data_IF_430011121123
#
_entry.id   IF_430011121123
#
_cell.length_a   1.000
_cell.length_b   1.000
_cell.length_c   1.000
_cell.angle_alpha   90.00
_cell.angle_beta   90.00
_cell.angle_gamma   90.00
#
_symmetry.space_group_name_H-M   'P 1'
#
loop_
_entity.id
_entity.type
_entity.pdbx_description
1 polymer ?
#
# COMPACT_ATOMS: atom_id res chain seq x y z
N UNK A 1 -0.25 9.78 26.32
CA UNK A 1 -1.64 9.68 25.91
C UNK A 1 -2.26 10.60 26.95
N UNK A 2 -2.37 10.18 28.24
CA UNK A 2 -3.02 10.61 29.05
C UNK A 2 -2.89 12.28 29.39
N UNK A 3 -1.93 12.85 28.54
CA UNK A 3 -1.82 14.38 28.19
C UNK A 3 -2.27 14.52 27.26
N UNK A 4 -2.64 13.79 26.02
CA UNK A 4 -3.38 14.38 24.91
C UNK A 4 -4.18 14.53 25.11
N UNK A 5 -5.45 13.64 26.22
CA UNK A 5 -6.93 13.96 26.31
C UNK A 5 -7.08 15.17 27.44
N UNK A 6 -6.22 15.49 28.08
CA UNK A 6 -6.91 16.73 28.60
C UNK A 6 -6.70 17.94 28.25
N UNK A 7 -7.78 18.97 28.60
CA UNK A 7 -8.06 20.31 28.17
C UNK A 7 -8.35 21.13 29.52
N UNK A 8 -7.74 21.56 29.84
CA UNK A 8 -7.77 23.20 31.30
C UNK A 8 -7.88 21.54 32.41
N UNK A 9 -6.96 20.58 32.28
CA UNK A 9 -7.00 19.84 33.42
C UNK A 9 -8.10 19.00 33.23
N UNK A 10 -9.35 18.44 32.81
CA UNK A 10 -10.48 17.91 32.64
C UNK A 10 -10.16 16.62 31.25
N UNK A 11 -10.27 15.68 31.89
CA UNK A 11 -10.12 14.45 30.71
C UNK A 11 -11.62 14.30 29.87
N UNK A 12 -11.47 14.57 28.91
CA UNK A 12 -12.60 14.44 27.60
C UNK A 12 -12.67 13.36 26.90
N UNK A 13 -11.65 12.50 27.11
CA UNK A 13 -11.29 11.33 26.22
C UNK A 13 -10.98 9.86 26.98
N UNK A 14 -11.07 8.86 26.37
CA UNK A 14 -9.83 7.71 26.63
C UNK A 14 -9.03 7.53 25.77
N UNK A 15 -7.77 7.50 26.01
CA UNK A 15 -7.01 7.87 24.69
C UNK A 15 -6.94 6.15 24.13
N UNK A 16 -7.21 6.25 22.90
CA UNK A 16 -7.05 4.36 21.81
C UNK A 16 -5.68 4.27 22.22
N UNK A 17 -4.80 3.06 22.67
CA UNK A 17 -3.97 2.66 22.92
C UNK A 17 -3.51 1.64 21.66
N UNK A 18 -3.81 2.51 20.63
CA UNK A 18 -3.57 0.96 19.50
C UNK A 18 -2.08 0.49 19.34
N UNK A 19 -1.73 -0.59 19.61
CA UNK A 19 -0.22 -1.17 19.43
C UNK A 19 -0.27 -1.88 17.98
N UNK A 20 -1.58 -1.47 17.47
CA UNK A 20 -0.67 -2.48 16.11
C UNK A 20 0.11 -1.50 15.67
N UNK A 21 0.72 -1.91 15.08
CA UNK A 21 2.10 -1.26 14.40
C UNK A 21 1.67 -2.41 12.82
N UNK A 22 1.35 -1.58 11.87
CA UNK A 22 0.80 -1.28 10.10
C UNK A 22 2.37 -1.42 9.85
N UNK A 23 3.04 -1.98 8.71
CA UNK A 23 3.52 -0.96 7.61
C UNK A 23 2.62 -1.35 6.22
N UNK A 24 3.20 -0.36 5.39
CA UNK A 24 2.45 -0.40 4.12
C UNK A 24 3.53 -1.36 3.22
N UNK A 25 2.62 -2.60 2.45
CA UNK A 25 3.51 -3.30 1.78
C UNK A 25 2.83 -3.58 0.76
N UNK A 26 3.06 -4.80 -0.23
CA UNK A 26 2.19 -5.45 -0.98
C UNK A 26 1.52 -6.45 -1.08
N UNK A 27 0.04 -6.94 -0.87
CA UNK A 27 -0.43 -8.13 -1.13
C UNK A 27 -0.46 -9.11 -2.22
N UNK A 28 0.31 -10.06 -2.27
CA UNK A 28 -0.13 -10.60 -3.45
C UNK A 28 -1.00 -12.01 -3.86
N UNK A 29 -1.04 -12.68 -4.75
CA UNK A 29 -1.64 -14.07 -4.64
C UNK A 29 -0.88 -14.95 -4.15
N UNK A 30 -1.13 -15.78 -3.22
CA UNK A 30 -0.13 -16.76 -2.68
C UNK A 30 0.06 -18.52 -3.79
N UNK A 31 -1.16 -18.55 -4.39
CA UNK A 31 -0.85 -19.12 -5.94
C UNK A 31 0.02 -19.28 -6.59
N UNK A 32 0.16 -17.59 -7.26
CA UNK A 32 0.95 -17.15 -8.55
C UNK A 32 2.50 -17.18 -7.76
N UNK A 33 2.50 -16.69 -6.43
CA UNK A 33 3.82 -16.84 -5.45
C UNK A 33 4.13 -17.97 -5.97
N UNK A 34 3.83 -19.12 -5.47
CA UNK A 34 4.19 -20.63 -4.97
C UNK A 34 4.38 -20.78 -6.98
N UNK A 35 3.72 -21.09 -7.62
CA UNK A 35 3.81 -21.48 -9.20
C UNK A 35 5.01 -20.72 -9.73
N UNK A 36 5.13 -19.61 -9.41
CA UNK A 36 6.53 -18.73 -10.41
C UNK A 36 7.66 -19.00 -9.05
N UNK A 37 7.29 -19.49 -7.81
CA UNK A 37 8.72 -20.04 -7.31
C UNK A 37 9.39 -18.33 -6.40
N UNK A 38 8.34 -17.58 -6.43
CA UNK A 38 8.86 -16.18 -5.73
C UNK A 38 9.01 -16.26 -4.59
N UNK A 39 9.89 -15.61 -3.69
CA UNK A 39 10.60 -15.62 -2.33
C UNK A 39 9.79 -14.24 -2.20
N UNK A 40 8.72 -14.21 -1.17
CA UNK A 40 8.52 -12.80 -0.36
C UNK A 40 9.17 -12.17 0.28
N UNK A 41 10.31 -12.76 0.55
CA UNK A 41 10.78 -12.27 1.79
C UNK A 41 12.24 -11.73 1.06
N UNK A 42 12.54 -12.08 -0.09
CA UNK A 42 13.74 -11.69 -1.16
C UNK A 42 13.22 -10.05 -1.56
N UNK A 43 12.05 -9.84 -1.60
CA UNK A 43 11.64 -8.66 -2.11
C UNK A 43 11.78 -7.17 -1.42
N UNK A 44 12.39 -6.90 -1.14
CA UNK A 44 12.43 -6.03 -0.36
C UNK A 44 13.00 -4.05 -0.75
N UNK A 45 12.83 -4.35 -2.35
CA UNK A 45 12.88 -2.93 -2.94
C UNK A 45 11.68 -2.86 -3.89
N UNK A 46 11.98 -1.26 -4.23
CA UNK A 46 10.87 -1.23 -5.40
C UNK A 46 11.33 -1.86 -6.73
N UNK A 47 12.48 -1.96 -7.00
CA UNK A 47 12.99 -2.50 -8.20
C UNK A 47 12.85 -3.82 -8.07
N UNK A 48 13.55 -4.68 -7.10
CA UNK A 48 13.09 -5.85 -6.97
C UNK A 48 11.71 -6.65 -7.02
N UNK A 49 10.29 -5.72 -6.36
CA UNK A 49 8.93 -5.71 -6.89
C UNK A 49 8.73 -5.67 -8.34
N UNK A 50 8.94 -4.56 -8.96
CA UNK A 50 8.82 -4.56 -10.03
C UNK A 50 9.58 -5.59 -11.51
N UNK A 51 10.36 -5.92 -10.90
CA UNK A 51 11.14 -7.43 -11.44
C UNK A 51 10.40 -8.50 -11.02
N UNK A 52 9.02 -8.54 -10.02
CA UNK A 52 8.33 -9.94 -9.62
C UNK A 52 6.78 -8.71 -10.48
N UNK A 53 6.69 -8.03 -10.64
CA UNK A 53 5.33 -7.80 -11.64
C UNK A 53 5.84 -7.85 -13.03
N UNK A 54 6.88 -7.82 -13.66
CA UNK A 54 7.28 -8.17 -14.75
C UNK A 54 7.08 -9.58 -15.30
N UNK A 55 7.60 -10.30 -14.28
CA UNK A 55 8.06 -11.80 -14.18
C UNK A 55 6.19 -12.51 -14.19
N UNK A 56 5.53 -11.99 -13.59
CA UNK A 56 4.22 -11.93 -13.27
C UNK A 56 3.38 -11.66 -14.85
N UNK A 57 3.56 -10.65 -15.35
CA UNK A 57 2.67 -9.97 -16.37
C UNK A 57 3.40 -10.78 -17.96
N UNK A 58 4.61 -11.62 -17.46
CA UNK A 58 5.30 -12.57 -19.09
C UNK A 58 4.34 -13.95 -18.62
N UNK A 59 4.72 -14.36 -17.59
CA UNK A 59 3.78 -15.71 -17.18
C UNK A 59 2.28 -15.60 -17.79
N UNK A 60 1.19 -14.66 -17.14
CA UNK A 60 0.47 -14.56 -17.27
C UNK A 60 -0.67 -13.36 -18.11
N UNK A 61 0.12 -12.92 -19.57
CA UNK A 61 -0.36 -11.71 -20.40
C UNK A 61 -1.76 -10.91 -19.73
N UNK A 62 -2.82 -11.83 -19.56
CA UNK A 62 -4.13 -11.41 -19.55
C UNK A 62 -4.64 -10.67 -18.08
N UNK A 63 -3.64 -11.40 -17.10
CA UNK A 63 -3.43 -11.05 -15.28
C UNK A 63 -2.95 -9.50 -15.29
N UNK A 64 -3.71 -8.78 -14.45
CA UNK A 64 -3.30 -7.51 -14.27
C UNK A 64 -2.36 -7.27 -12.72
N UNK A 65 -1.01 -7.16 -12.95
CA UNK A 65 -0.14 -7.42 -11.78
C UNK A 65 -0.22 -6.69 -10.61
N UNK A 66 -0.65 -5.39 -10.83
CA UNK A 66 -0.92 -4.68 -9.71
C UNK A 66 -2.64 -3.62 -10.30
N UNK A 67 -3.73 -4.11 -9.11
CA UNK A 67 -4.97 -3.61 -9.04
C UNK A 67 -4.55 -2.08 -7.75
N UNK A 68 -4.88 -1.00 -8.79
CA UNK A 68 -4.53 0.05 -7.89
C UNK A 68 -5.79 0.44 -6.62
N UNK A 69 -4.53 0.72 -5.43
CA UNK A 69 -5.94 1.40 -4.35
C UNK A 69 -4.68 2.78 -4.52
N UNK A 70 -4.53 3.99 -5.01
CA UNK A 70 -4.22 5.13 -5.42
C UNK A 70 -4.60 6.32 -4.11
N UNK A 71 -5.69 5.75 -3.42
CA UNK A 71 -6.27 7.19 -2.38
C UNK A 71 -5.16 6.98 -1.16
N UNK A 72 -4.47 5.71 -1.01
CA UNK A 72 -3.11 5.31 -0.18
C UNK A 72 -1.82 5.37 -0.66
N UNK A 73 -1.46 5.75 -2.31
CA UNK A 73 -0.13 5.37 -2.59
C UNK A 73 1.35 6.21 -1.51
N UNK A 74 0.24 7.67 -0.97
CA UNK A 74 1.71 8.27 -0.12
C UNK A 74 1.47 7.71 1.07
N UNK A 75 1.05 6.34 1.45
CA UNK A 75 1.23 6.32 2.64
C UNK A 75 2.62 5.41 2.69
N UNK A 76 2.55 4.80 1.24
CA UNK A 76 3.76 4.01 0.78
C UNK A 76 5.09 4.76 1.08
N UNK A 77 5.73 5.49 1.20
CA UNK A 77 6.08 6.58 1.56
C UNK A 77 7.48 6.48 2.77
N UNK A 78 6.20 6.27 3.91
CA UNK A 78 6.89 5.61 5.48
C UNK A 78 7.48 7.27 5.96
N UNK A 79 6.56 8.43 5.90
CA UNK A 79 6.38 9.40 6.46
C UNK A 79 5.41 9.46 7.65
N UNK A 80 5.28 10.89 8.29
CA UNK A 80 4.73 10.94 9.65
C UNK A 80 3.47 11.35 9.02
N UNK A 81 2.70 10.69 8.61
CA UNK A 81 1.29 12.50 8.25
C UNK A 81 0.91 13.17 9.17
N UNK A 82 0.57 14.61 8.78
CA UNK A 82 -0.30 15.09 9.42
C UNK A 82 -1.63 15.28 9.13
N UNK A 83 -2.61 15.43 10.01
CA UNK A 83 -3.65 15.07 9.94
C UNK A 83 -4.70 15.29 8.70
N UNK A 84 -4.23 16.13 8.18
CA UNK A 84 -4.49 17.19 6.52
C UNK A 84 -4.30 15.72 5.29
N UNK A 85 -3.47 14.83 5.81
CA UNK A 85 -2.35 14.24 4.69
C UNK A 85 -1.77 15.59 3.58
N UNK A 86 -1.37 16.25 3.27
CA UNK A 86 -0.78 17.18 2.90
C UNK A 86 0.62 17.59 3.89
N UNK A 87 0.57 17.67 5.25
CA UNK A 87 1.64 18.17 6.04
C UNK A 87 2.10 16.55 6.51
N UNK A 88 3.32 16.85 6.21
CA UNK A 88 4.38 15.53 6.73
C UNK A 88 5.50 15.81 7.36
N UNK A 89 5.74 14.71 8.33
CA UNK A 89 7.60 14.98 9.32
C UNK A 89 8.01 13.69 8.31
N UNK A 90 8.85 14.43 7.34
CA UNK A 90 9.55 13.73 6.31
C UNK A 90 10.60 12.90 6.30
N UNK A 91 11.04 13.05 7.92
CA UNK A 91 12.61 12.27 8.49
C UNK A 91 12.08 11.94 9.84
N UNK A 92 10.67 11.82 10.15
CA UNK A 92 9.91 10.59 11.01
C UNK A 92 10.31 11.29 12.51
N UNK A 93 11.35 11.93 12.60
CA UNK A 93 12.47 12.42 14.01
C UNK A 93 12.11 14.07 14.02
N UNK A 94 11.84 14.74 12.95
CA UNK A 94 11.62 15.87 13.05
C UNK A 94 11.08 16.72 13.67
N UNK A 95 10.85 17.94 13.35
CA UNK A 95 10.02 18.89 13.98
C UNK A 95 9.14 19.70 12.36
N UNK A 96 10.09 19.96 11.53
CA UNK A 96 9.60 20.85 10.07
C UNK A 96 8.34 19.80 9.33
N UNK A 97 7.51 20.32 9.29
CA UNK A 97 6.67 20.47 8.41
C UNK A 97 6.49 20.76 7.12
N UNK A 98 6.35 19.63 6.02
CA UNK A 98 6.72 19.66 4.77
C UNK A 98 5.54 19.26 3.74
N UNK A 99 5.23 20.02 2.40
CA UNK A 99 4.12 19.56 1.92
C UNK A 99 4.74 18.38 0.98
N UNK A 100 3.78 17.19 1.58
CA UNK A 100 3.89 16.14 1.16
C UNK A 100 4.16 16.03 -0.13
N UNK A 101 3.07 16.96 -1.10
CA UNK A 101 3.00 16.28 -2.92
C UNK A 101 4.26 17.39 -3.30
N UNK A 102 4.70 18.25 -2.51
CA UNK A 102 5.74 18.89 -3.45
C UNK A 102 7.14 18.22 -3.28
N UNK A 103 7.31 17.03 -2.69
CA UNK A 103 8.44 16.47 -1.91
C UNK A 103 9.06 15.60 -2.88
N UNK A 104 10.43 15.33 -3.25
CA UNK A 104 11.12 14.67 -4.33
C UNK A 104 10.67 13.55 -4.07
N UNK A 105 10.49 12.75 -3.26
CA UNK A 105 10.10 11.32 -2.41
C UNK A 105 8.18 11.50 -3.11
N UNK A 106 7.79 12.10 -3.06
CA UNK A 106 6.27 11.66 -3.81
C UNK A 106 6.59 11.92 -5.20
N UNK A 107 7.35 12.75 -5.71
CA UNK A 107 7.35 12.72 -7.51
C UNK A 107 8.39 11.94 -7.56
N UNK A 108 8.78 10.92 -7.25
CA UNK A 108 9.63 9.75 -7.14
C UNK A 108 8.65 8.15 -7.46
N UNK A 109 7.91 8.90 -6.47
CA UNK A 109 6.68 7.45 -6.51
C UNK A 109 5.67 7.63 -7.77
N UNK A 110 5.37 8.93 -8.20
CA UNK A 110 4.59 9.50 -9.25
C UNK A 110 4.98 8.67 -10.50
N UNK A 111 6.43 9.08 -10.46
CA UNK A 111 7.33 8.66 -11.77
C UNK A 111 7.14 7.34 -12.08
N UNK A 112 7.57 6.36 -11.17
CA UNK A 112 7.73 4.72 -10.95
C UNK A 112 6.00 4.21 -10.87
N UNK A 113 5.07 4.88 -10.58
CA UNK A 113 3.62 4.31 -10.46
C UNK A 113 3.11 4.57 -12.68
N UNK A 114 3.92 5.80 -12.85
CA UNK A 114 3.49 6.40 -14.24
C UNK A 114 4.46 5.48 -15.58
N UNK A 115 5.28 4.99 -14.76
CA UNK A 115 6.54 3.70 -15.82
C UNK A 115 5.73 2.56 -15.40
N UNK A 116 5.19 2.06 -14.37
CA UNK A 116 4.63 0.91 -14.22
C UNK A 116 3.09 0.70 -15.24
N UNK A 117 2.60 1.82 -15.03
CA UNK A 117 1.24 2.15 -16.35
C UNK A 117 1.56 1.82 -17.38
N UNK A 118 2.47 2.70 -18.31
CA UNK A 118 3.37 2.40 -19.51
C UNK A 118 3.48 1.07 -19.72
N UNK A 119 3.98 0.41 -18.98
CA UNK A 119 4.50 -1.23 -19.02
C UNK A 119 3.39 -1.92 -18.79
N UNK A 120 2.45 -1.39 -18.41
CA UNK A 120 1.27 -2.28 -18.32
C UNK A 120 1.05 -2.64 -17.36
N UNK A 121 1.99 -2.71 -16.27
CA UNK A 121 1.64 -3.75 -14.96
C UNK A 121 0.45 -3.01 -14.21
N UNK A 122 -0.02 -1.88 -14.33
CA UNK A 122 -1.19 -1.39 -13.62
C UNK A 122 -2.24 -1.37 -14.67
N UNK A 123 -3.41 -1.59 -13.43
CA UNK A 123 -4.44 -1.70 -14.44
C UNK A 123 -4.90 -0.32 -15.11
N UNK A 124 -5.15 -0.49 -16.62
CA UNK A 124 -5.35 0.98 -17.03
C UNK A 124 -6.95 1.84 -16.93
N UNK A 125 -7.91 1.42 -16.36
CA UNK A 125 -8.86 2.22 -15.71
C UNK A 125 -8.95 2.12 -14.08
N UNK A 126 -8.00 2.40 -13.89
CA UNK A 126 -7.52 2.77 -12.52
C UNK A 126 -8.46 3.70 -11.23
N UNK A 127 -8.45 4.38 -12.00
CA UNK A 127 -9.06 6.14 -11.49
C UNK A 127 -10.21 6.17 -11.71
N UNK A 128 -10.88 5.11 -12.14
CA UNK A 128 -12.81 4.81 -12.44
C UNK A 128 -13.46 4.15 -11.23
N UNK A 129 -12.68 3.75 -10.48
CA UNK A 129 -13.67 2.45 -9.51
C UNK A 129 -13.12 2.48 -8.06
N UNK A 130 -14.05 3.23 -7.13
CA UNK A 130 -14.11 3.22 -5.89
C UNK A 130 -14.05 1.35 -5.09
N UNK A 131 -14.24 0.87 -5.49
CA UNK A 131 -14.40 -0.43 -5.36
C UNK A 131 -13.02 -1.03 -4.18
N UNK A 132 -13.04 -1.80 -3.34
CA UNK A 132 -11.55 -2.71 -2.74
C UNK A 132 -11.19 -2.96 -3.69
N UNK A 133 -9.87 -3.21 -3.02
CA UNK A 133 -8.53 -3.55 -3.66
C UNK A 133 -8.91 -5.17 -4.39
N UNK A 134 -9.40 -5.83 -3.12
CA UNK A 134 -9.45 -7.46 -3.05
C UNK A 134 -11.05 -7.64 -4.08
N UNK A 135 -11.93 -6.69 -4.15
CA UNK A 135 -13.04 -6.71 -5.70
C UNK A 135 -12.36 -6.61 -6.84
N UNK A 136 -11.83 -5.26 -7.03
CA UNK A 136 -10.97 -5.44 -7.95
C UNK A 136 -9.67 -6.38 -8.20
N UNK A 137 -9.64 -7.14 -7.24
CA UNK A 137 -8.00 -8.18 -7.83
C UNK A 137 -9.47 -9.37 -8.43
N UNK A 138 -10.68 -9.69 -7.81
CA UNK A 138 -11.70 -10.37 -8.52
C UNK A 138 -11.99 -10.24 -10.00
N UNK A 139 -12.40 -9.10 -9.84
CA UNK A 139 -13.10 -8.48 -11.47
C UNK A 139 -12.30 -8.44 -12.25
N UNK A 140 -10.89 -8.33 -12.09
CA UNK A 140 -9.63 -7.76 -13.25
C UNK A 140 -8.58 -9.12 -13.14
N UNK A 141 -8.72 -10.22 -12.24
CA UNK A 141 -8.14 -11.03 -11.88
C UNK A 141 -6.68 -10.34 -11.68
N UNK A 142 -6.49 -9.83 -10.63
CA UNK A 142 -5.48 -9.40 -10.14
C UNK A 142 -4.51 -9.81 -9.54
N UNK A 143 -3.30 -9.52 -9.58
CA UNK A 143 -2.49 -10.47 -8.71
C UNK A 143 -1.83 -9.73 -7.60
N UNK A 144 -1.54 -8.45 -7.38
CA UNK A 144 -1.78 -8.18 -5.79
C UNK A 144 -1.64 -6.53 -5.68
N UNK A 145 -1.86 -5.56 -4.79
CA UNK A 145 -2.34 -4.45 -4.63
C UNK A 145 -1.35 -4.28 -3.24
N UNK A 146 -1.49 -2.67 -3.00
CA UNK A 146 -0.37 -1.81 -2.16
C UNK A 146 -1.88 -1.92 -1.09
N UNK A 147 -1.68 -2.53 0.28
CA UNK A 147 -2.73 -2.47 1.68
C UNK A 147 -1.51 -1.83 2.97
N UNK A 148 -2.48 -1.43 3.88
CA UNK A 148 -1.90 -1.49 5.21
C UNK A 148 -1.54 -2.68 5.77
N UNK A 149 -0.38 -3.19 5.63
CA UNK A 149 -0.04 -5.10 5.97
C UNK A 149 -0.62 -4.86 7.53
N UNK A 150 -1.16 -5.61 7.93
CA UNK A 150 -1.25 -6.70 9.02
C UNK A 150 -1.99 -7.47 9.47
N UNK A 151 -1.79 -8.50 10.01
CA UNK A 151 -2.53 -9.49 10.55
C UNK A 151 -3.90 -9.45 10.13
N UNK A 152 -4.56 -8.66 11.02
CA UNK A 152 -5.98 -8.54 10.73
C UNK A 152 -6.18 -8.03 9.15
N UNK A 153 -6.01 -7.18 8.55
CA UNK A 153 -6.30 -6.67 6.99
C UNK A 153 -5.32 -7.85 5.86
N UNK A 154 -4.38 -8.46 6.69
CA UNK A 154 -4.13 -9.90 5.49
C UNK A 154 -5.41 -10.98 5.92
N UNK A 155 -5.98 -11.22 6.61
CA UNK A 155 -6.91 -11.63 7.00
C UNK A 155 -8.28 -11.56 6.56
N UNK A 156 -8.51 -9.67 6.71
CA UNK A 156 -10.04 -9.80 5.94
C UNK A 156 -9.93 -9.35 4.46
N UNK A 157 -8.83 -9.29 3.66
CA UNK A 157 -8.20 -9.21 2.51
C UNK A 157 -8.24 -10.46 2.00
N UNK A 158 -8.06 -11.91 2.58
CA UNK A 158 -8.04 -12.90 2.11
C UNK A 158 -9.36 -12.98 1.92
N UNK A 159 -10.14 -13.16 2.81
CA UNK A 159 -11.60 -13.50 3.07
C UNK A 159 -12.34 -12.75 2.26
N UNK A 160 -12.35 -11.10 2.10
CA UNK A 160 -12.93 -10.77 0.51
C UNK A 160 -12.46 -11.18 -0.65
N UNK A 161 -11.01 -11.98 -0.47
CA UNK A 161 -10.55 -12.22 -2.36
C UNK A 161 -11.21 -13.47 -2.47
N UNK A 162 -11.33 -14.31 -1.10
CA UNK A 162 -11.63 -15.38 -1.48
C UNK A 162 -9.85 -17.11 -1.63
N UNK A 163 -9.10 -16.29 -1.94
CA UNK A 163 -8.14 -16.92 -1.56
C UNK A 163 -6.86 -16.38 -0.77
N UNK A 164 -6.19 -17.36 -0.85
CA UNK A 164 -4.92 -17.13 0.28
C UNK A 164 -4.29 -16.20 -0.54
N UNK A 165 -3.89 -14.75 0.09
CA UNK A 165 -2.77 -13.52 -0.04
C UNK A 165 -1.68 -13.53 1.05
N UNK A 166 -0.69 -13.56 0.42
CA UNK A 166 0.72 -13.41 1.42
C UNK A 166 1.44 -11.77 1.39
N UNK A 167 1.99 -11.31 2.27
CA UNK A 167 2.64 -9.92 1.86
C UNK A 167 4.45 -10.37 1.10
#
# INVERSE_FOLDING_TARGET
LWACVRVGGQIYAVPANNNVNYSQGFLARADIVRALGIDPAAVTTWDQLHDVLVQVKNAYPEMVPVVPHFSQIQQTLGQDPLGDNLGVLLDNQGTTVENLYASKQYAEVCRRMHQWYEEGLILKDASLTDDSAPRMMKLYDGFGFFPRVSDNNIISSTRSFGEELVP
#
